data_IF_986486051386
#
_entry.id   IF_986486051386
#
_cell.length_a   1.000
_cell.length_b   1.000
_cell.length_c   1.000
_cell.angle_alpha   90.00
_cell.angle_beta   90.00
_cell.angle_gamma   90.00
#
_symmetry.space_group_name_H-M   'P 1'
#
loop_
_entity.id
_entity.type
_entity.pdbx_description
1 polymer ?
#
# COMPACT_ATOMS: atom_id res chain seq x y z
N UNK A 1 1.14 -2.85 13.84
CA UNK A 1 1.50 -3.52 12.58
C UNK A 1 0.19 -3.63 11.79
N UNK A 2 -0.92 -4.14 12.37
CA UNK A 2 -1.90 -4.51 11.47
C UNK A 2 -2.85 -3.41 11.48
N UNK A 3 -3.12 -2.58 12.21
CA UNK A 3 -3.77 -1.14 12.31
C UNK A 3 -2.88 -0.53 11.24
N UNK A 4 -2.19 -0.40 11.66
CA UNK A 4 -0.96 0.80 10.96
C UNK A 4 -1.22 0.48 9.05
N UNK A 5 -0.84 -0.99 8.92
CA UNK A 5 -1.47 -1.38 7.40
C UNK A 5 -3.08 -1.27 7.50
N UNK A 6 -4.14 -1.39 8.19
CA UNK A 6 -5.34 -1.14 7.28
C UNK A 6 -5.63 0.42 7.63
N UNK A 7 -4.99 1.30 8.37
CA UNK A 7 -5.26 2.77 7.78
C UNK A 7 -4.38 3.02 6.49
N UNK A 8 -3.21 2.16 5.71
CA UNK A 8 -2.46 2.77 5.11
C UNK A 8 -3.66 2.02 3.64
N UNK A 9 -4.13 0.80 3.90
CA UNK A 9 -4.90 0.26 2.93
C UNK A 9 -6.37 0.87 2.44
N UNK A 10 -6.82 1.46 3.73
CA UNK A 10 -8.41 1.95 3.73
C UNK A 10 -8.01 3.16 2.52
N UNK A 11 -6.58 3.98 2.76
CA UNK A 11 -6.16 5.07 1.95
C UNK A 11 -6.48 4.65 0.36
N UNK A 12 -5.50 3.57 0.23
CA UNK A 12 -5.44 3.31 -1.29
C UNK A 12 -6.86 2.96 -1.55
N UNK A 13 -7.18 2.03 -1.23
CA UNK A 13 -8.92 1.13 -1.88
C UNK A 13 -9.69 2.33 -2.38
N UNK A 14 -9.92 2.94 -1.36
CA UNK A 14 -11.14 4.43 -1.11
C UNK A 14 -10.50 5.03 -2.37
N UNK A 15 -9.66 5.20 -3.02
CA UNK A 15 -9.26 6.04 -4.13
C UNK A 15 -9.62 4.78 -5.54
N UNK A 16 -10.03 3.73 -5.33
CA UNK A 16 -10.21 2.86 -6.14
C UNK A 16 -11.88 2.18 -6.75
N UNK A 17 -12.55 2.72 -5.32
CA UNK A 17 -13.91 2.27 -5.31
C UNK A 17 -14.53 3.55 -6.04
N UNK A 18 -15.42 2.69 -7.00
CA UNK A 18 -16.67 3.90 -7.79
C UNK A 18 -15.73 3.66 -9.35
N UNK A 19 -14.30 3.56 -9.24
CA UNK A 19 -13.49 3.71 -10.38
C UNK A 19 -13.46 2.07 -10.87
N UNK A 20 -13.12 1.17 -10.15
CA UNK A 20 -12.95 -0.32 -10.39
C UNK A 20 -13.68 -1.21 -10.32
N UNK A 21 -13.64 -2.41 -10.44
CA UNK A 21 -15.24 -3.42 -9.78
C UNK A 21 -14.84 -3.61 -8.21
N UNK A 22 -15.60 -3.78 -7.51
CA UNK A 22 -15.99 -3.48 -6.25
C UNK A 22 -15.26 -5.02 -5.87
N UNK A 23 -15.99 -5.57 -6.54
CA UNK A 23 -15.27 -6.98 -5.93
C UNK A 23 -13.80 -7.53 -6.15
N UNK A 24 -13.25 -7.32 -6.95
CA UNK A 24 -11.69 -6.53 -7.31
C UNK A 24 -10.79 -6.09 -6.71
N UNK A 25 -11.81 -4.75 -6.45
CA UNK A 25 -11.09 -3.80 -5.39
C UNK A 25 -10.74 -4.46 -3.83
N UNK A 26 -11.99 -5.49 -3.56
CA UNK A 26 -11.78 -6.12 -1.75
C UNK A 26 -10.57 -6.91 -1.89
N UNK A 27 -10.51 -7.61 -3.29
CA UNK A 27 -9.72 -8.57 -3.35
C UNK A 27 -8.43 -8.14 -3.47
N UNK A 28 -7.90 -6.93 -4.25
CA UNK A 28 -6.84 -6.22 -4.09
C UNK A 28 -6.73 -6.04 -2.75
N UNK A 29 -7.04 -5.35 -2.15
CA UNK A 29 -6.57 -4.87 -0.78
C UNK A 29 -6.41 -6.39 0.37
N UNK A 30 -7.06 -7.19 0.18
CA UNK A 30 -6.79 -8.66 0.87
C UNK A 30 -5.21 -8.92 0.74
N UNK A 31 -5.10 -8.82 -0.77
CA UNK A 31 -4.12 -9.50 -1.33
C UNK A 31 -2.83 -8.27 -0.94
N UNK A 32 -2.65 -6.99 -1.03
CA UNK A 32 -2.34 -5.98 -0.06
C UNK A 32 -1.72 -6.26 0.93
N UNK A 33 -2.29 -6.27 1.62
CA UNK A 33 -2.69 -6.66 2.67
C UNK A 33 -1.83 -7.52 3.16
N UNK A 34 -1.98 -8.50 2.61
CA UNK A 34 -0.68 -9.89 2.71
C UNK A 34 0.64 -9.91 2.56
N UNK A 35 0.44 -8.83 1.35
CA UNK A 35 1.43 -8.64 0.40
C UNK A 35 2.22 -7.83 1.51
N UNK A 36 2.45 -6.96 2.30
CA UNK A 36 2.91 -5.87 3.28
C UNK A 36 2.91 -6.55 4.20
N UNK A 37 1.82 -7.49 5.31
CA UNK A 37 2.30 -8.19 6.26
C UNK A 37 3.93 -8.89 5.98
N UNK A 38 3.70 -9.78 4.93
CA UNK A 38 5.15 -10.58 4.40
C UNK A 38 6.35 -9.29 4.12
N UNK A 39 5.95 -8.57 3.74
CA UNK A 39 7.08 -7.36 3.50
C UNK A 39 7.67 -6.90 4.81
N UNK A 40 6.73 -7.01 5.92
CA UNK A 40 7.22 -5.79 7.00
C UNK A 40 7.48 -7.11 7.84
N UNK A 41 7.80 -8.51 8.10
CA UNK A 41 8.01 -9.41 8.26
C UNK A 41 9.30 -9.25 9.14
N UNK A 42 10.07 -9.24 10.25
CA UNK A 42 11.40 -9.23 10.66
C UNK A 42 11.94 -7.93 10.75
N UNK A 43 10.92 -7.24 10.26
CA UNK A 43 11.70 -5.06 9.98
C UNK A 43 10.20 -4.17 10.60
N UNK A 44 9.65 -4.73 11.63
CA UNK A 44 8.85 -3.84 12.63
C UNK A 44 9.69 -3.73 13.58
N UNK A 45 9.74 -2.45 14.19
CA UNK A 45 10.29 -2.24 15.47
C UNK A 45 10.25 -1.33 16.24
N UNK A 46 8.66 -1.58 17.54
CA UNK A 46 8.20 -0.83 18.20
C UNK A 46 8.61 -0.19 18.85
N UNK A 47 10.12 -0.07 19.48
CA UNK A 47 11.31 0.10 20.10
C UNK A 47 11.75 1.55 19.48
N UNK A 48 11.61 0.88 18.38
CA UNK A 48 12.73 2.43 17.49
C UNK A 48 12.12 2.50 16.29
N UNK A 49 11.06 3.01 15.84
CA UNK A 49 9.88 3.41 14.90
C UNK A 49 10.33 3.51 13.59
N UNK A 50 11.29 4.62 13.68
CA UNK A 50 12.15 4.59 12.16
C UNK A 50 13.27 3.88 11.83
N UNK A 51 13.58 2.73 12.33
CA UNK A 51 14.21 1.75 11.85
C UNK A 51 13.76 1.07 11.07
N UNK A 52 13.99 0.59 9.51
CA UNK A 52 13.34 0.14 8.30
C UNK A 52 11.98 1.06 7.95
N UNK A 53 11.82 2.09 8.56
CA UNK A 53 10.72 2.98 7.84
C UNK A 53 11.00 3.33 6.16
N UNK A 54 12.15 3.46 5.78
CA UNK A 54 12.36 3.62 4.39
C UNK A 54 11.91 2.53 3.47
N UNK A 55 12.35 1.10 4.11
CA UNK A 55 12.34 -0.47 3.45
C UNK A 55 10.41 -0.47 3.43
N UNK A 56 9.71 0.10 4.59
CA UNK A 56 8.30 0.06 4.77
C UNK A 56 7.54 0.97 3.89
N UNK A 57 8.23 2.28 3.43
CA UNK A 57 7.61 3.04 3.10
C UNK A 57 6.75 2.37 1.41
N UNK A 58 5.41 2.80 1.11
CA UNK A 58 5.07 1.96 0.36
C UNK A 58 4.83 3.58 -0.81
N UNK A 59 5.43 3.03 -2.44
CA UNK A 59 5.65 4.10 -3.33
C UNK A 59 4.58 3.75 -4.18
N UNK A 60 4.32 4.29 -5.06
CA UNK A 60 3.18 4.59 -6.52
C UNK A 60 3.68 5.17 -7.23
N UNK A 61 4.93 5.98 -7.17
CA UNK A 61 5.94 6.61 -8.37
C UNK A 61 6.45 5.91 -8.81
N UNK A 62 7.60 6.20 -9.75
CA UNK A 62 8.88 5.29 -10.38
C UNK A 62 10.14 4.86 -9.75
N UNK A 63 10.34 3.87 -9.18
CA UNK A 63 9.91 2.18 -9.73
C UNK A 63 8.77 2.36 -8.47
N UNK A 64 7.71 1.89 -9.13
CA UNK A 64 6.45 1.41 -8.25
C UNK A 64 6.78 -0.09 -7.37
N UNK A 65 5.93 -0.01 -6.03
CA UNK A 65 6.16 -0.71 -5.28
C UNK A 65 6.07 -2.31 -5.59
N UNK A 66 6.74 -3.11 -5.45
CA UNK A 66 6.20 -4.70 -6.09
C UNK A 66 4.84 -5.09 -5.72
N UNK A 67 4.74 -4.93 -4.52
CA UNK A 67 3.58 -5.32 -3.30
C UNK A 67 2.44 -4.85 -4.22
N UNK A 68 2.29 -3.49 -4.88
CA UNK A 68 1.12 -3.13 -5.97
C UNK A 68 1.40 -3.73 -6.67
N UNK A 69 1.90 -4.24 -7.47
CA UNK A 69 2.08 -5.39 -8.49
C UNK A 69 1.47 -6.54 -8.33
N UNK A 70 2.01 -7.21 -7.19
CA UNK A 70 1.76 -8.53 -7.16
C UNK A 70 -0.09 -8.52 -6.66
N UNK A 71 -0.23 -7.40 -5.72
CA UNK A 71 -1.67 -7.50 -5.01
C UNK A 71 -2.22 -7.47 -6.97
N UNK A 72 -2.25 -6.50 -7.42
CA UNK A 72 -3.31 -6.63 -8.78
C UNK A 72 -3.07 -7.90 -9.58
N UNK A 73 -1.84 -8.28 -9.68
CA UNK A 73 -2.09 -9.47 -10.81
C UNK A 73 -3.18 -10.56 -9.44
N UNK A 74 -2.91 -11.02 -8.44
CA UNK A 74 -3.90 -12.03 -7.53
C UNK A 74 -5.32 -11.17 -7.95
N UNK A 75 -5.80 -10.35 -7.52
CA UNK A 75 -6.66 -9.26 -7.79
C UNK A 75 -7.41 -9.48 -9.38
N UNK A 76 -6.31 -9.75 -10.40
CA UNK A 76 -7.07 -9.88 -11.75
C UNK A 76 -7.36 -8.24 -12.23
N UNK A 77 -6.30 -7.27 -11.54
CA UNK A 77 -6.57 -5.85 -11.91
C UNK A 77 -5.28 -5.61 -13.12
N UNK A 78 -5.50 -4.27 -14.17
CA UNK A 78 -4.23 -3.91 -14.25
C UNK A 78 -3.80 -3.18 -13.17
N UNK A 79 -2.11 -2.77 -13.17
CA UNK A 79 -1.44 -1.75 -12.13
C UNK A 79 -1.66 -0.79 -13.12
N UNK A 80 -1.61 -0.61 -14.42
CA UNK A 80 -2.16 0.64 -14.61
C UNK A 80 -3.40 1.49 -14.38
N UNK A 81 -4.32 0.85 -14.44
CA UNK A 81 -6.06 0.89 -13.83
C UNK A 81 -5.58 1.13 -12.51
N UNK A 82 -4.69 0.42 -11.83
CA UNK A 82 -4.91 1.08 -10.05
C UNK A 82 -4.00 2.45 -10.18
N UNK A 83 -2.55 2.43 -11.06
CA UNK A 83 -2.05 3.68 -10.86
C UNK A 83 -2.49 4.92 -11.22
N UNK A 84 -3.27 5.16 -12.17
CA UNK A 84 -4.23 6.09 -12.88
C UNK A 84 -4.99 6.90 -11.90
N UNK A 85 -5.86 6.11 -10.78
CA UNK A 85 -6.84 6.24 -9.71
C UNK A 85 -6.02 6.48 -8.35
N UNK A 86 -4.98 6.13 -8.63
CA UNK A 86 -3.77 7.09 -6.76
C UNK A 86 -3.50 8.57 -7.37
N UNK A 87 -3.18 9.47 -6.64
CA UNK A 87 -2.28 10.40 -6.76
C UNK A 87 -0.85 10.06 -6.95
N UNK A 88 -0.41 10.76 -8.14
CA UNK A 88 0.72 10.64 -8.65
C UNK A 88 1.68 11.00 -7.69
N UNK A 89 3.11 10.00 -7.77
CA UNK A 89 4.10 9.84 -7.02
C UNK A 89 3.48 10.05 -5.15
N UNK A 90 2.68 9.27 -4.76
CA UNK A 90 2.24 8.98 -3.69
C UNK A 90 3.67 7.86 -2.52
N UNK A 91 4.08 8.75 -1.72
CA UNK A 91 4.56 7.84 -0.60
C UNK A 91 3.69 7.57 0.96
N UNK A 92 3.80 6.59 0.99
CA UNK A 92 2.90 6.23 2.06
C UNK A 92 4.41 5.60 3.45
N UNK A 93 4.18 6.12 4.56
CA UNK A 93 5.05 5.00 5.41
C UNK A 93 4.69 4.57 6.45
N UNK A 94 4.64 3.29 6.84
CA UNK A 94 3.81 2.60 7.76
C UNK A 94 4.71 2.28 8.74
N UNK A 95 4.55 2.90 10.09
CA UNK A 95 5.82 3.04 10.90
C UNK A 95 5.19 2.21 12.06
N UNK A 96 5.79 1.40 13.25
CA UNK A 96 5.05 1.47 14.21
C UNK A 96 4.76 2.66 14.93
N UNK A 97 3.22 2.90 15.30
CA UNK A 97 2.76 3.72 15.70
C UNK A 97 2.12 4.91 15.35
N UNK A 98 2.46 5.04 13.94
CA UNK A 98 2.40 6.20 12.99
C UNK A 98 2.10 6.07 11.20
N UNK A 99 1.08 6.35 10.58
CA UNK A 99 0.81 6.38 9.25
C UNK A 99 1.23 7.77 8.73
N UNK A 100 2.20 7.91 7.81
CA UNK A 100 2.37 9.49 6.67
C UNK A 100 2.44 8.88 5.57
N UNK A 101 1.70 10.05 5.17
CA UNK A 101 1.65 10.17 3.82
C UNK A 101 2.06 11.60 2.89
N UNK A 102 2.90 11.58 1.76
CA UNK A 102 2.76 12.67 1.31
C UNK A 102 2.67 12.32 0.05
N UNK A 103 2.11 12.94 -0.68
CA UNK A 103 1.41 13.51 -2.03
C UNK A 103 2.21 15.02 -2.88
N UNK A 104 2.48 14.44 -4.10
CA UNK A 104 2.98 15.30 -4.98
C UNK A 104 1.89 15.84 -5.55
N UNK A 105 1.20 16.42 -5.83
CA UNK A 105 0.65 17.26 -6.50
C UNK A 105 0.98 18.19 -7.78
#
# INVERSE_FOLDING_TARGET
MHLEIQVALNFVVSHLYNKLPRRRVNLFGEELEKALKIKFQNHWYPDKPMKGSAYRCLKTGQPTDAVLERAALEANLNIADILENLPSEMSVWIDPGEVRMKLIL
#
